data_IF_034354075723
#
_entry.id   IF_034354075723
#
_cell.length_a   1.000
_cell.length_b   1.000
_cell.length_c   1.000
_cell.angle_alpha   90.00
_cell.angle_beta   90.00
_cell.angle_gamma   90.00
#
_symmetry.space_group_name_H-M   'P 1'
#
loop_
_entity.id
_entity.type
_entity.pdbx_description
1 polymer ?
#
# COMPACT_ATOMS: atom_id res chain seq x y z
N UNK A 1 -23.90 -20.38 12.57
CA UNK A 1 -23.37 -19.96 10.91
C UNK A 1 -23.18 -18.35 10.70
N UNK A 2 -22.22 -17.73 10.63
CA UNK A 2 -22.32 -16.20 10.40
C UNK A 2 -23.37 -16.10 9.36
N UNK A 3 -24.00 -14.82 9.41
CA UNK A 3 -24.89 -14.36 8.62
C UNK A 3 -24.58 -14.47 6.83
N UNK A 4 -22.98 -14.08 6.80
CA UNK A 4 -21.95 -14.39 5.17
C UNK A 4 -21.77 -15.24 5.12
N UNK A 5 -21.37 -16.48 5.86
CA UNK A 5 -21.17 -17.78 5.59
C UNK A 5 -22.72 -18.27 4.92
N UNK A 6 -24.11 -18.04 5.51
CA UNK A 6 -25.08 -18.53 4.66
C UNK A 6 -25.77 -17.98 3.79
N UNK A 7 -25.16 -16.36 3.51
CA UNK A 7 -25.32 -15.50 1.98
C UNK A 7 -24.66 -16.41 1.04
N UNK A 8 -23.26 -16.69 1.42
CA UNK A 8 -22.25 -17.44 0.49
C UNK A 8 -22.89 -18.95 -0.05
N UNK A 9 -23.44 -19.60 1.03
CA UNK A 9 -23.97 -20.94 0.49
C UNK A 9 -25.19 -20.86 -0.23
N UNK A 10 -26.20 -19.71 0.30
CA UNK A 10 -27.28 -19.73 -0.41
C UNK A 10 -27.31 -19.11 -2.12
N UNK A 11 -26.18 -18.35 -2.40
CA UNK A 11 -25.61 -17.79 -3.29
C UNK A 11 -24.87 -18.77 -4.61
N UNK A 12 -24.19 -19.31 -3.93
CA UNK A 12 -23.96 -21.04 -4.62
C UNK A 12 -24.90 -22.25 -4.98
N UNK A 13 -26.24 -22.70 -3.97
CA UNK A 13 -26.97 -23.43 -4.70
C UNK A 13 -28.00 -22.61 -6.17
N UNK A 14 -27.89 -21.19 -5.41
CA UNK A 14 -28.66 -20.41 -7.17
C UNK A 14 -28.18 -20.29 -7.83
N UNK A 15 -26.71 -20.29 -8.04
CA UNK A 15 -26.02 -20.41 -8.77
C UNK A 15 -25.46 -21.89 -9.75
N UNK A 16 -25.45 -22.39 -8.99
CA UNK A 16 -25.56 -24.01 -9.36
C UNK A 16 -26.89 -24.25 -10.49
N UNK A 17 -28.12 -24.35 -9.20
CA UNK A 17 -29.20 -24.03 -10.34
C UNK A 17 -29.74 -23.40 -11.64
N UNK A 18 -28.80 -22.22 -11.50
CA UNK A 18 -29.14 -21.40 -12.71
C UNK A 18 -28.52 -22.05 -14.04
N UNK A 19 -27.12 -22.18 -13.58
CA UNK A 19 -25.69 -22.97 -14.68
C UNK A 19 -26.62 -24.33 -15.53
N UNK A 20 -27.32 -25.01 -14.67
CA UNK A 20 -28.27 -26.46 -14.42
C UNK A 20 -29.48 -26.12 -15.75
N UNK A 21 -30.06 -25.26 -15.45
CA UNK A 21 -31.12 -24.74 -15.70
C UNK A 21 -31.06 -24.18 -17.25
N UNK A 22 -29.73 -23.31 -17.02
CA UNK A 22 -29.12 -23.01 -18.38
C UNK A 22 -28.42 -23.86 -19.52
N UNK A 23 -27.73 -24.93 -19.15
CA UNK A 23 -27.39 -26.13 -19.79
C UNK A 23 -28.69 -26.97 -20.36
N UNK A 24 -29.61 -26.84 -19.70
CA UNK A 24 -31.15 -27.40 -20.03
C UNK A 24 -31.85 -26.83 -21.28
N UNK A 25 -31.45 -25.62 -21.14
CA UNK A 25 -32.00 -24.67 -22.27
C UNK A 25 -31.54 -24.81 -23.56
N UNK A 26 -29.61 -24.46 -23.19
CA UNK A 26 -29.05 -24.56 -24.22
C UNK A 26 -29.19 -26.28 -25.15
N UNK A 27 -29.86 -27.49 -24.24
CA UNK A 27 -29.32 -28.41 -25.31
C UNK A 27 -31.12 -28.67 -25.67
N UNK A 28 -32.14 -28.10 -25.37
CA UNK A 28 -33.09 -28.18 -25.87
C UNK A 28 -33.31 -27.53 -27.20
N UNK A 29 -32.92 -25.84 -27.07
CA UNK A 29 -32.80 -24.96 -28.16
C UNK A 29 -31.46 -25.61 -29.31
N UNK A 30 -31.02 -26.54 -29.17
CA UNK A 30 -29.51 -26.72 -30.28
C UNK A 30 -30.14 -27.96 -30.89
N UNK A 31 -30.70 -28.97 -30.08
CA UNK A 31 -30.84 -30.44 -30.73
C UNK A 31 -32.62 -30.83 -30.16
N UNK A 32 -33.22 -29.64 -30.35
CA UNK A 32 -34.71 -29.85 -30.03
C UNK A 32 -35.25 -28.86 -30.52
N UNK A 33 -34.43 -28.63 -31.96
CA UNK A 33 -34.81 -27.12 -32.55
C UNK A 33 -35.74 -26.25 -32.39
N UNK A 34 -35.91 -25.92 -31.43
CA UNK A 34 -36.91 -24.96 -30.17
C UNK A 34 -36.77 -23.28 -30.77
N UNK A 35 -38.38 -23.00 -30.60
CA UNK A 35 -38.99 -21.63 -31.53
C UNK A 35 -37.90 -20.43 -30.85
N UNK A 36 -37.51 -21.04 -29.72
CA UNK A 36 -36.50 -19.53 -29.08
C UNK A 36 -35.82 -19.76 -29.52
N UNK A 37 -34.61 -19.85 -30.33
CA UNK A 37 -33.40 -19.61 -30.58
C UNK A 37 -33.08 -18.48 -30.55
N UNK A 38 -33.51 -17.26 -31.12
CA UNK A 38 -32.93 -16.02 -30.98
C UNK A 38 -32.91 -14.97 -29.80
N UNK A 39 -33.27 -16.43 -28.41
CA UNK A 39 -33.28 -15.79 -27.30
C UNK A 39 -32.02 -16.02 -26.29
N UNK A 40 -31.44 -17.32 -27.13
CA UNK A 40 -30.08 -17.92 -26.48
C UNK A 40 -29.13 -17.11 -25.95
N UNK A 41 -28.46 -16.46 -27.21
CA UNK A 41 -27.37 -14.71 -27.17
C UNK A 41 -27.53 -14.22 -25.67
N UNK A 42 -29.09 -13.75 -25.62
CA UNK A 42 -29.43 -12.65 -24.44
C UNK A 42 -29.36 -13.38 -23.29
N UNK A 43 -29.39 -14.64 -23.07
CA UNK A 43 -29.23 -15.76 -22.08
C UNK A 43 -28.20 -16.08 -21.65
N UNK A 44 -27.33 -16.37 -22.36
CA UNK A 44 -25.93 -16.38 -22.32
C UNK A 44 -25.00 -15.30 -21.65
N UNK A 45 -24.96 -14.16 -22.34
CA UNK A 45 -24.53 -12.41 -21.93
C UNK A 45 -25.28 -12.22 -20.06
N UNK A 46 -26.20 -12.56 -19.77
CA UNK A 46 -26.75 -12.25 -18.52
C UNK A 46 -26.08 -12.99 -17.54
N UNK A 47 -25.87 -14.51 -17.93
CA UNK A 47 -24.96 -15.36 -17.14
C UNK A 47 -23.83 -14.93 -17.33
N UNK A 48 -23.27 -14.42 -17.88
CA UNK A 48 -21.55 -14.24 -18.16
C UNK A 48 -21.60 -12.84 -17.23
N UNK A 49 -22.45 -12.11 -16.85
CA UNK A 49 -22.22 -10.79 -16.78
C UNK A 49 -22.97 -11.32 -14.87
N UNK A 50 -23.54 -12.54 -14.56
CA UNK A 50 -23.98 -12.94 -13.00
C UNK A 50 -22.38 -13.31 -12.75
N UNK A 51 -21.68 -14.57 -13.68
CA UNK A 51 -20.68 -15.01 -12.92
C UNK A 51 -20.05 -13.98 -13.37
N UNK A 52 -19.34 -12.94 -13.65
CA UNK A 52 -18.72 -11.98 -13.30
C UNK A 52 -18.96 -11.14 -12.20
N UNK A 53 -19.85 -10.83 -11.81
CA UNK A 53 -20.33 -9.88 -10.84
C UNK A 53 -20.18 -11.05 -9.57
N UNK A 54 -20.62 -11.97 -9.50
CA UNK A 54 -19.93 -13.17 -8.43
C UNK A 54 -18.66 -13.62 -8.61
N UNK A 55 -18.06 -13.74 -9.01
CA UNK A 55 -16.44 -13.91 -9.02
C UNK A 55 -15.97 -12.60 -8.11
N UNK A 56 -16.12 -10.92 -8.67
CA UNK A 56 -15.93 -10.19 -8.33
C UNK A 56 -16.28 -10.14 -6.78
N UNK A 57 -17.79 -10.57 -6.07
CA UNK A 57 -17.75 -10.70 -4.84
C UNK A 57 -17.05 -11.78 -4.05
N UNK A 58 -16.49 -12.82 -4.65
CA UNK A 58 -15.71 -13.53 -4.06
C UNK A 58 -14.02 -13.32 -4.26
N UNK A 59 -13.80 -12.25 -4.89
CA UNK A 59 -12.55 -11.78 -5.23
C UNK A 59 -11.65 -10.81 -4.01
N UNK A 60 -12.84 -10.73 -3.03
CA UNK A 60 -12.79 -9.43 -2.23
C UNK A 60 -12.53 -7.91 -3.46
N UNK A 61 -12.84 -8.28 -4.09
CA UNK A 61 -13.19 -6.83 -5.10
C UNK A 61 -14.27 -5.95 -5.43
N UNK A 62 -15.34 -6.31 -3.91
CA UNK A 62 -16.36 -5.40 -3.39
C UNK A 62 -15.71 -3.90 -3.01
N UNK A 63 -15.63 -2.91 -4.02
CA UNK A 63 -15.24 -1.29 -3.68
C UNK A 63 -15.57 -1.25 -2.77
N UNK A 64 -14.64 -0.50 -1.63
CA UNK A 64 -14.48 -0.63 -0.34
C UNK A 64 -15.68 0.87 -0.59
N UNK A 65 -16.28 1.32 0.35
CA UNK A 65 -16.95 2.21 0.52
C UNK A 65 -16.51 3.69 0.83
N UNK A 66 -17.19 4.83 0.36
CA UNK A 66 -15.99 6.18 0.21
C UNK A 66 -15.94 6.54 1.78
N UNK A 67 -16.74 6.56 3.07
CA UNK A 67 -16.38 6.04 4.04
C UNK A 67 -15.57 5.29 4.46
N UNK A 68 -15.61 4.21 4.25
CA UNK A 68 -13.71 3.31 4.03
C UNK A 68 -12.67 4.05 4.28
N UNK A 69 -12.61 4.43 2.86
CA UNK A 69 -11.25 5.65 2.81
C UNK A 69 -11.43 7.06 3.30
N UNK A 70 -12.59 7.56 3.75
CA UNK A 70 -12.28 8.83 4.98
C UNK A 70 -12.00 8.61 6.38
N UNK A 71 -12.50 7.28 6.91
CA UNK A 71 -11.62 6.84 8.02
C UNK A 71 -10.09 6.52 7.64
N UNK A 72 -10.07 5.54 6.66
CA UNK A 72 -8.65 5.30 6.49
C UNK A 72 -7.44 6.15 7.01
N UNK A 73 -8.01 7.28 6.07
CA UNK A 73 -6.74 8.14 5.96
C UNK A 73 -7.61 9.60 6.58
N UNK A 74 -8.21 9.55 7.75
CA UNK A 74 -8.78 10.37 8.48
C UNK A 74 -8.00 11.57 8.74
N UNK A 75 -6.79 11.05 9.14
CA UNK A 75 -5.85 11.46 9.99
C UNK A 75 -4.83 12.97 8.56
N UNK A 76 -4.56 11.97 7.55
CA UNK A 76 -4.50 12.86 6.29
C UNK A 76 -5.36 13.95 5.60
N UNK A 77 -6.49 13.46 5.85
CA UNK A 77 -7.47 14.43 4.88
C UNK A 77 -8.24 15.38 6.22
N UNK A 78 -8.46 15.08 7.67
CA UNK A 78 -8.42 16.16 8.70
C UNK A 78 -9.73 16.82 8.01
N UNK A 79 -9.74 18.10 8.45
CA UNK A 79 -11.10 19.15 8.05
C UNK A 79 -11.22 19.35 6.83
N UNK A 80 -10.53 18.89 5.90
CA UNK A 80 -9.94 19.68 4.78
C UNK A 80 -11.57 19.29 3.93
N UNK A 81 -12.07 20.98 3.19
CA UNK A 81 -13.62 20.81 2.21
C UNK A 81 -14.72 20.43 3.53
N UNK A 82 -14.34 20.46 4.46
CA UNK A 82 -15.77 19.92 5.82
C UNK A 82 -16.96 20.47 5.64
N UNK A 83 -16.73 21.95 4.79
CA UNK A 83 -18.14 22.92 4.98
C UNK A 83 -18.36 22.39 3.24
N UNK A 84 -17.98 21.86 2.17
CA UNK A 84 -18.31 21.49 1.31
C UNK A 84 -18.23 20.15 0.62
N UNK A 85 -19.53 19.50 1.23
CA UNK A 85 -19.58 17.93 1.00
C UNK A 85 -19.21 17.28 -0.61
N UNK A 86 -19.68 18.27 -1.65
CA UNK A 86 -18.97 17.79 -3.11
C UNK A 86 -17.96 17.38 -3.44
N UNK A 87 -16.60 18.46 -2.90
CA UNK A 87 -15.19 18.76 -2.70
C UNK A 87 -14.84 18.11 -2.00
N UNK A 88 -15.47 17.98 -0.40
CA UNK A 88 -15.00 16.24 -0.03
C UNK A 88 -15.09 15.32 -0.39
N UNK A 89 -16.22 15.07 -1.20
CA UNK A 89 -16.56 13.60 -1.94
C UNK A 89 -15.61 13.82 -2.87
N UNK A 90 -15.08 14.27 -3.42
CA UNK A 90 -14.02 14.47 -4.68
C UNK A 90 -12.60 13.86 -4.03
N UNK A 91 -12.08 14.44 -2.71
CA UNK A 91 -11.11 14.23 -1.94
C UNK A 91 -10.97 13.11 -1.75
N UNK A 92 -11.64 12.37 -1.18
CA UNK A 92 -12.31 11.33 -1.06
C UNK A 92 -12.11 9.78 -2.17
N UNK A 93 -12.30 10.15 -3.32
CA UNK A 93 -12.73 9.74 -4.44
C UNK A 93 -11.04 9.50 -5.03
N UNK A 94 -10.41 10.45 -4.65
CA UNK A 94 -8.97 10.90 -4.89
C UNK A 94 -8.13 9.67 -4.73
N UNK A 95 -8.46 9.72 -2.83
CA UNK A 95 -7.81 8.81 -2.29
C UNK A 95 -8.39 7.07 -2.20
N UNK A 96 -9.65 6.84 -3.10
CA UNK A 96 -9.47 5.62 -3.44
C UNK A 96 -9.00 5.60 -4.81
N UNK A 97 -9.11 6.34 -5.40
CA UNK A 97 -8.21 6.26 -6.68
C UNK A 97 -6.50 5.70 -6.86
N UNK A 98 -5.96 6.72 -5.62
CA UNK A 98 -4.68 6.31 -5.13
C UNK A 98 -4.31 5.34 -4.29
N UNK A 99 -5.41 4.32 -3.40
CA UNK A 99 -5.05 3.21 -2.96
C UNK A 99 -5.77 1.92 -4.24
N UNK A 100 -6.26 2.52 -5.27
CA UNK A 100 -6.44 1.85 -6.65
C UNK A 100 -5.60 1.36 -7.52
N UNK A 101 -4.04 2.39 -7.15
CA UNK A 101 -3.18 2.20 -7.86
C UNK A 101 -3.62 3.21 -9.56
N UNK A 102 -4.90 3.60 -9.82
CA UNK A 102 -5.51 4.16 -10.37
C UNK A 102 -5.00 6.01 -10.55
N UNK A 103 -3.45 6.50 -10.33
CA UNK A 103 -2.85 7.56 -9.80
C UNK A 103 -3.35 8.34 -11.02
N UNK A 104 -3.06 8.38 -12.09
CA UNK A 104 -4.05 9.06 -13.15
C UNK A 104 -5.62 9.86 -12.96
N UNK A 105 -6.53 8.64 -12.43
CA UNK A 105 -7.49 9.86 -12.04
C UNK A 105 -7.50 10.25 -11.14
N UNK A 106 -6.82 9.87 -9.90
CA UNK A 106 -6.66 10.52 -8.32
C UNK A 106 -5.71 11.89 -9.00
N UNK A 107 -4.97 11.91 -9.67
CA UNK A 107 -4.23 13.03 -10.06
C UNK A 107 -5.32 14.28 -10.99
N UNK A 108 -6.26 13.72 -11.49
CA UNK A 108 -7.23 14.36 -12.14
C UNK A 108 -8.02 14.95 -11.23
N UNK A 109 -8.24 14.62 -10.34
CA UNK A 109 -9.20 15.23 -8.98
C UNK A 109 -8.52 15.97 -8.40
N UNK A 110 -7.37 15.95 -7.92
CA UNK A 110 -6.48 16.38 -7.21
C UNK A 110 -6.24 17.65 -7.87
N UNK A 111 -6.00 17.97 -9.13
CA UNK A 111 -5.46 19.23 -9.91
C UNK A 111 -6.90 19.95 -9.99
N UNK A 112 -8.19 19.08 -10.03
CA UNK A 112 -9.09 20.06 -9.90
C UNK A 112 -9.31 20.63 -8.56
N UNK A 113 -9.04 19.60 -7.51
CA UNK A 113 -9.17 20.53 -6.23
C UNK A 113 -8.38 21.50 -5.76
N UNK A 114 -7.22 21.19 -6.24
CA UNK A 114 -6.08 22.44 -6.10
C UNK A 114 -6.51 23.60 -6.68
N UNK A 115 -7.38 23.60 -7.16
CA UNK A 115 -7.88 25.32 -8.06
C UNK A 115 -8.95 25.36 -6.93
N UNK A 116 -9.33 24.96 -6.78
CA UNK A 116 -10.64 24.97 -5.80
C UNK A 116 -10.58 25.47 -4.21
N UNK A 117 -9.27 24.88 -3.77
CA UNK A 117 -8.76 25.18 -2.22
C UNK A 117 -8.65 26.55 -2.19
N UNK A 118 -9.06 26.98 -0.95
CA UNK A 118 -9.61 27.74 -0.29
C UNK A 118 -8.37 28.34 0.76
N UNK A 119 -8.31 27.74 1.34
CA UNK A 119 -7.24 27.25 2.35
C UNK A 119 -5.80 26.46 2.61
N UNK A 120 -4.82 26.47 3.40
CA UNK A 120 -3.78 25.53 3.59
C UNK A 120 -4.33 24.24 4.25
N UNK A 121 -5.61 24.15 4.81
CA UNK A 121 -5.68 22.98 5.39
C UNK A 121 -6.65 22.44 4.11
N UNK A 122 -7.35 23.04 3.34
CA UNK A 122 -7.78 22.07 2.20
C UNK A 122 -6.57 21.66 1.33
N UNK A 123 -5.69 22.47 0.91
CA UNK A 123 -4.60 22.11 -0.12
C UNK A 123 -3.62 21.23 0.51
N UNK A 124 -3.60 21.01 1.51
CA UNK A 124 -2.24 20.21 2.13
C UNK A 124 -2.94 18.78 2.00
N UNK A 125 -3.91 18.13 2.46
CA UNK A 125 -4.26 16.95 1.73
C UNK A 125 -4.40 16.72 0.28
N UNK A 126 -4.92 17.90 -0.33
CA UNK A 126 -4.77 17.58 -2.27
C UNK A 126 -3.29 17.57 -2.70
N UNK A 127 -1.89 18.69 -1.87
CA UNK A 127 -0.63 18.63 -1.95
C UNK A 127 -0.23 16.61 -1.66
N UNK A 128 -0.68 16.23 -0.82
CA UNK A 128 -0.10 15.35 -0.22
C UNK A 128 -0.23 14.07 -1.17
N UNK A 129 -1.51 13.26 -1.25
CA UNK A 129 -2.19 12.60 -2.17
C UNK A 129 -1.47 13.17 -3.77
N UNK A 130 -1.48 14.19 -3.59
CA UNK A 130 -0.47 14.17 -5.27
C UNK A 130 0.83 14.28 -5.73
N UNK A 131 1.46 14.48 -4.30
CA UNK A 131 3.00 13.78 -4.41
C UNK A 131 2.98 12.45 -3.47
N UNK A 132 2.36 11.68 -3.25
CA UNK A 132 2.45 9.76 -2.78
C UNK A 132 1.75 9.25 -4.90
N UNK A 133 1.02 10.22 -5.15
CA UNK A 133 0.83 9.35 -6.70
C UNK A 133 1.76 9.35 -7.33
N UNK A 134 2.54 10.69 -7.42
CA UNK A 134 3.98 10.88 -8.03
C UNK A 134 5.11 9.53 -7.24
N UNK A 135 5.31 9.86 -6.16
CA UNK A 135 6.73 8.66 -5.69
C UNK A 135 5.99 7.36 -6.29
N UNK A 136 4.78 7.05 -6.28
CA UNK A 136 4.29 5.87 -6.83
C UNK A 136 4.43 5.78 -7.99
N UNK A 137 4.64 6.57 -9.06
CA UNK A 137 4.60 6.63 -10.42
C UNK A 137 5.72 6.61 -10.37
N UNK A 138 7.38 6.85 -9.69
CA UNK A 138 8.73 6.77 -10.02
C UNK A 138 8.68 8.76 -10.26
N UNK A 139 8.36 9.49 -10.36
CA UNK A 139 8.18 10.69 -11.05
C UNK A 139 8.96 11.46 -9.75
N UNK A 140 9.79 11.49 -9.29
CA UNK A 140 10.94 11.84 -8.03
C UNK A 140 10.78 13.22 -7.81
N UNK A 141 11.29 13.65 -9.00
CA UNK A 141 11.59 15.15 -9.31
C UNK A 141 10.10 16.16 -8.94
N UNK A 142 8.83 15.34 -9.40
CA UNK A 142 7.96 15.87 -9.38
C UNK A 142 7.46 15.96 -7.68
N UNK A 143 7.56 14.61 -7.17
CA UNK A 143 6.65 14.11 -5.74
C UNK A 143 7.90 15.27 -4.82
N UNK A 144 9.10 15.41 -5.16
CA UNK A 144 10.41 16.45 -4.03
C UNK A 144 9.55 17.41 -4.33
N UNK A 145 9.10 18.20 -5.58
CA UNK A 145 8.86 19.30 -5.35
C UNK A 145 7.49 19.93 -4.89
N UNK A 146 6.52 18.92 -4.81
CA UNK A 146 5.03 18.75 -4.57
C UNK A 146 5.48 18.54 -2.78
N UNK A 147 6.23 17.73 -2.47
CA UNK A 147 6.41 17.75 -0.72
C UNK A 147 7.33 19.27 -0.38
N UNK A 148 7.74 19.58 -1.12
CA UNK A 148 8.74 20.95 -0.24
C UNK A 148 7.65 21.93 -0.43
N UNK A 149 6.72 22.21 -1.30
CA UNK A 149 5.68 22.84 -1.38
C UNK A 149 4.71 22.56 -0.22
N UNK A 150 4.46 21.64 0.15
CA UNK A 150 3.20 20.84 1.16
C UNK A 150 4.30 21.31 2.62
N UNK A 151 5.52 21.29 2.47
CA UNK A 151 6.20 22.01 4.20
C UNK A 151 6.17 23.19 4.05
N UNK A 152 6.42 24.14 3.03
CA UNK A 152 6.11 25.72 3.39
C UNK A 152 4.99 26.28 4.54
N UNK A 153 3.74 24.91 4.29
CA UNK A 153 2.37 25.60 4.90
C UNK A 153 2.58 24.78 6.29
N UNK A 154 3.65 23.82 6.48
CA UNK A 154 3.63 22.73 7.32
C UNK A 154 4.75 22.14 7.38
N UNK A 155 5.64 22.65 8.45
CA UNK A 155 6.94 22.53 8.48
C UNK A 155 7.22 21.69 9.63
N UNK A 156 6.39 21.51 10.27
CA UNK A 156 6.23 20.05 11.18
C UNK A 156 5.66 18.80 10.69
N UNK A 157 5.33 18.49 9.72
CA UNK A 157 5.37 17.41 9.27
C UNK A 157 5.70 16.03 8.68
N UNK A 158 6.19 15.36 9.98
CA UNK A 158 6.93 14.05 10.12
C UNK A 158 7.07 12.87 9.09
N UNK A 159 4.98 12.80 8.31
CA UNK A 159 5.25 11.92 7.33
C UNK A 159 5.80 12.37 5.99
N UNK A 160 5.41 13.64 5.74
CA UNK A 160 6.05 14.16 4.78
C UNK A 160 7.64 14.16 4.58
N UNK A 161 8.48 14.58 5.56
CA UNK A 161 10.09 14.16 6.15
C UNK A 161 9.95 12.89 5.28
N UNK A 162 9.69 11.89 6.35
CA UNK A 162 9.76 10.53 5.84
C UNK A 162 9.97 10.08 4.73
N UNK A 163 8.47 10.60 4.11
CA UNK A 163 8.64 10.31 2.78
C UNK A 163 9.65 10.99 1.59
N UNK A 164 10.48 12.28 1.81
CA UNK A 164 11.32 13.44 1.70
C UNK A 164 12.14 12.34 1.26
N UNK A 165 12.50 11.83 2.75
CA UNK A 165 13.95 10.85 2.69
C UNK A 165 13.89 10.03 2.67
N UNK A 166 12.89 9.42 2.20
CA UNK A 166 12.81 7.81 1.26
C UNK A 166 13.34 8.20 -0.30
N UNK A 167 12.90 9.40 -0.11
CA UNK A 167 13.41 9.46 -2.30
C UNK A 167 14.66 10.17 -2.36
N UNK A 168 15.20 10.69 -1.19
CA UNK A 168 16.66 10.92 -1.20
C UNK A 168 17.42 9.57 -1.19
N UNK A 169 17.10 9.09 -0.30
CA UNK A 169 17.55 7.39 -0.61
C UNK A 169 17.34 6.89 -1.57
N UNK A 170 16.41 6.70 -2.50
CA UNK A 170 16.73 6.34 -3.99
C UNK A 170 17.45 6.61 -5.06
N UNK A 171 17.82 7.97 -4.26
CA UNK A 171 18.57 9.02 -5.48
C UNK A 171 19.94 8.55 -4.98
N UNK A 172 20.14 8.24 -3.54
CA UNK A 172 21.61 7.79 -3.04
C UNK A 172 22.38 8.90 -2.20
N UNK A 173 21.12 9.81 -2.03
CA UNK A 173 22.00 11.16 -1.36
C UNK A 173 21.73 10.78 0.07
N UNK A 174 22.22 10.19 0.44
CA UNK A 174 22.63 9.63 2.24
C UNK A 174 22.08 10.39 3.36
N UNK A 175 23.13 11.72 3.08
CA UNK A 175 22.82 12.64 3.86
C UNK A 175 22.17 13.59 4.02
N UNK A 176 21.68 13.58 2.48
CA UNK A 176 19.61 14.37 3.02
C UNK A 176 18.81 13.65 3.26
N UNK A 177 18.95 12.20 3.01
CA UNK A 177 17.61 11.10 3.14
C UNK A 177 18.19 11.11 5.04
N UNK A 178 19.44 11.48 5.55
CA UNK A 178 19.11 11.14 6.87
C UNK A 178 18.99 12.53 7.76
N UNK A 179 19.16 13.30 7.13
CA UNK A 179 18.71 15.02 7.65
C UNK A 179 17.09 14.91 7.43
N UNK A 180 16.40 14.18 6.93
CA UNK A 180 15.21 14.64 6.88
C UNK A 180 14.46 13.19 7.58
N UNK A 181 14.84 12.33 7.64
CA UNK A 181 14.74 10.79 9.07
C UNK A 181 14.68 11.63 10.15
N UNK A 182 15.72 12.68 10.67
CA UNK A 182 15.89 13.19 11.76
C UNK A 182 14.76 14.39 11.86
N UNK A 183 14.29 14.87 11.12
CA UNK A 183 13.32 15.83 11.37
C UNK A 183 11.74 15.51 11.20
N UNK A 184 12.06 14.02 10.57
CA UNK A 184 11.20 12.90 10.94
C UNK A 184 10.29 12.61 12.43
N UNK A 185 11.46 12.19 12.58
CA UNK A 185 11.89 11.33 13.98
C UNK A 185 11.72 12.66 15.10
N UNK A 186 12.15 14.18 14.89
CA UNK A 186 11.93 15.20 15.31
C UNK A 186 10.54 15.60 15.88
N UNK A 187 9.91 15.73 14.60
CA UNK A 187 8.17 15.93 14.63
C UNK A 187 7.49 15.12 15.19
N UNK A 188 8.16 13.46 14.94
CA UNK A 188 7.12 12.92 15.83
C UNK A 188 7.83 11.43 16.25
N UNK A 189 8.35 11.35 17.59
CA UNK A 189 9.15 10.28 17.61
C UNK A 189 8.73 8.82 18.27
N UNK A 190 7.26 8.69 17.71
CA UNK A 190 6.66 7.81 17.28
C UNK A 190 6.40 7.33 15.95
N UNK A 191 7.13 7.69 14.79
CA UNK A 191 7.02 7.16 13.87
C UNK A 191 7.95 6.30 13.53
N UNK A 192 7.40 4.93 13.55
CA UNK A 192 7.72 3.93 12.99
C UNK A 192 8.38 3.95 11.81
N UNK A 193 8.15 4.45 10.72
CA UNK A 193 8.33 3.93 9.32
C UNK A 193 9.69 5.23 9.52
N UNK A 194 9.89 5.79 10.06
CA UNK A 194 10.99 7.39 10.03
C UNK A 194 12.14 6.26 10.56
N UNK A 195 12.23 5.56 11.30
CA UNK A 195 13.46 4.86 12.15
C UNK A 195 13.43 3.70 11.76
N UNK A 196 12.57 3.11 10.90
CA UNK A 196 12.80 1.65 9.89
C UNK A 196 13.61 2.22 8.83
N UNK A 197 13.09 3.32 7.93
CA UNK A 197 13.73 3.60 6.61
C UNK A 197 15.26 4.44 6.90
N UNK A 198 14.97 4.76 8.02
CA UNK A 198 16.39 5.53 8.55
C UNK A 198 18.14 4.17 9.11
N UNK A 199 16.99 3.22 9.75
CA UNK A 199 17.53 2.08 9.62
C UNK A 199 18.20 1.30 8.41
N UNK A 200 17.51 1.71 7.62
CA UNK A 200 17.72 0.81 5.95
C UNK A 200 18.96 1.95 5.35
N UNK A 201 18.47 3.18 6.05
CA UNK A 201 19.86 4.19 5.49
C UNK A 201 21.31 3.81 5.98
N UNK A 202 20.94 3.32 7.31
CA UNK A 202 22.59 3.13 7.85
C UNK A 202 22.89 1.78 7.09
N UNK A 203 22.34 0.65 7.01
CA UNK A 203 22.84 -0.35 6.72
C UNK A 203 23.18 -0.54 5.39
N UNK A 204 22.30 0.17 4.71
CA UNK A 204 23.19 0.32 2.74
C UNK A 204 24.68 1.44 3.11
N UNK A 205 24.89 2.42 4.18
CA UNK A 205 26.56 3.04 4.43
C UNK A 205 26.80 2.13 5.33
N UNK A 206 26.90 0.92 5.77
CA UNK A 206 27.42 0.11 6.65
C UNK A 206 27.06 -0.02 7.78
N UNK A 207 26.45 1.07 8.37
CA UNK A 207 26.73 1.78 10.21
C UNK A 207 25.84 0.41 10.69
N UNK A 208 25.90 -0.54 10.70
CA UNK A 208 25.22 -1.55 11.46
C UNK A 208 25.00 -1.38 12.71
N UNK A 209 25.46 -0.69 13.64
CA UNK A 209 25.58 -0.76 15.20
C UNK A 209 24.02 0.51 15.03
N UNK A 210 23.96 1.40 13.95
CA UNK A 210 22.89 2.70 14.15
C UNK A 210 21.89 2.15 13.76
N UNK A 211 22.12 1.11 12.48
CA UNK A 211 21.33 0.43 11.77
C UNK A 211 19.97 -0.04 12.62
N UNK A 212 21.01 -1.06 13.83
CA UNK A 212 20.48 -1.68 14.71
C UNK A 212 19.74 -1.15 15.89
N UNK A 213 20.38 -0.08 16.43
CA UNK A 213 19.58 0.43 16.78
C UNK A 213 18.05 1.40 16.97
N UNK A 214 17.70 1.84 15.56
CA UNK A 214 17.16 2.60 14.76
C UNK A 214 15.99 1.44 14.59
N UNK A 215 16.02 -0.18 14.37
CA UNK A 215 15.11 -0.73 13.69
C UNK A 215 14.84 -1.28 15.09
N UNK A 216 15.74 -1.40 16.16
CA UNK A 216 14.70 -1.58 17.62
C UNK A 216 14.00 -0.49 18.10
N UNK A 217 14.22 0.39 17.74
CA UNK A 217 13.38 1.44 17.63
C UNK A 217 12.12 1.24 17.58
N UNK A 218 12.35 0.96 16.07
CA UNK A 218 10.90 1.19 15.00
C UNK A 218 10.06 -0.35 15.42
N UNK A 219 10.77 -1.34 16.19
CA UNK A 219 10.30 -2.62 16.89
C UNK A 219 9.74 -2.29 18.33
N UNK A 220 10.46 -1.18 19.23
CA UNK A 220 9.19 -0.51 20.19
C UNK A 220 8.33 -0.21 19.83
N UNK A 221 8.13 0.68 18.90
CA UNK A 221 7.08 1.34 18.64
C UNK A 221 5.44 0.46 17.76
N UNK A 222 6.64 -0.52 17.28
CA UNK A 222 5.05 -1.86 16.61
C UNK A 222 6.30 -3.25 16.64
N UNK A 223 5.53 -3.40 17.74
CA UNK A 223 6.29 -5.15 17.99
C UNK A 223 6.22 -6.02 16.95
N UNK A 224 5.19 -5.71 16.09
CA UNK A 224 5.14 -6.73 14.46
C UNK A 224 5.59 -5.83 13.09
N UNK A 225 6.89 -4.94 13.57
CA UNK A 225 7.57 -4.34 12.27
C UNK A 225 8.02 -4.93 11.64
N UNK A 226 6.95 -5.88 10.25
CA UNK A 226 8.38 -7.05 9.86
C UNK A 226 9.73 -6.50 8.96
N UNK A 227 9.26 -5.45 8.27
CA UNK A 227 10.89 -4.68 7.48
C UNK A 227 11.76 -4.56 8.86
N UNK A 228 11.54 -4.35 10.14
CA UNK A 228 12.45 -4.15 11.03
C UNK A 228 13.00 -5.07 11.42
N UNK A 229 12.12 -6.19 12.00
CA UNK A 229 12.56 -7.66 11.99
C UNK A 229 13.47 -7.97 10.95
N UNK A 230 13.05 -8.13 9.97
CA UNK A 230 14.07 -8.52 8.80
C UNK A 230 15.26 -7.87 8.70
N UNK A 231 15.60 -6.91 8.73
CA UNK A 231 16.91 -5.73 8.39
C UNK A 231 17.43 -6.12 9.73
N UNK A 232 17.14 -6.64 11.23
CA UNK A 232 17.94 -6.99 12.01
C UNK A 232 18.24 -8.03 12.08
N UNK A 233 17.48 -9.52 11.39
CA UNK A 233 18.13 -10.75 11.01
C UNK A 233 19.16 -10.56 10.21
N UNK A 234 18.73 -9.63 8.99
CA UNK A 234 19.84 -9.79 7.95
C UNK A 234 21.57 -9.20 8.70
N UNK A 235 20.86 -7.63 9.66
CA UNK A 235 22.37 -7.39 9.75
C UNK A 235 23.44 -8.52 10.54
N UNK A 236 22.55 -9.23 11.97
CA UNK A 236 22.75 -10.61 12.75
C UNK A 236 23.37 -11.61 12.15
N UNK A 237 22.84 -11.78 11.05
CA UNK A 237 23.62 -12.79 10.05
C UNK A 237 24.89 -12.50 9.74
N UNK A 238 24.87 -11.27 9.10
CA UNK A 238 26.07 -10.49 8.76
C UNK A 238 27.31 -10.79 9.88
N UNK A 239 27.10 -10.54 10.98
CA UNK A 239 27.72 -10.17 12.22
C UNK A 239 28.12 -11.72 12.48
N UNK A 240 27.70 -12.86 12.37
CA UNK A 240 27.67 -14.22 12.76
C UNK A 240 27.02 -14.68 13.94
N UNK A 241 26.10 -13.31 14.58
CA UNK A 241 25.39 -13.84 15.51
C UNK A 241 24.36 -14.36 15.43
N UNK A 242 24.49 -15.70 15.87
CA UNK A 242 23.24 -16.81 15.69
C UNK A 242 21.95 -16.30 16.22
N UNK A 243 22.15 -16.09 17.59
CA UNK A 243 21.24 -16.02 19.05
C UNK A 243 20.28 -14.86 18.11
N UNK A 244 20.84 -13.70 18.37
CA UNK A 244 19.90 -12.59 17.69
C UNK A 244 19.25 -12.84 16.08
N UNK A 245 20.26 -13.12 15.76
CA UNK A 245 20.05 -13.55 14.16
C UNK A 245 18.24 -14.56 14.09
N UNK A 246 18.22 -15.59 14.91
CA UNK A 246 17.55 -16.32 15.15
C UNK A 246 15.99 -15.57 16.04
N UNK A 247 15.97 -14.94 16.82
CA UNK A 247 15.50 -14.25 17.46
C UNK A 247 14.60 -13.43 16.73
N UNK A 248 15.19 -12.36 15.58
CA UNK A 248 14.76 -11.52 14.74
C UNK A 248 14.02 -12.05 13.17
N UNK A 249 14.29 -13.18 13.44
CA UNK A 249 13.61 -13.68 12.00
C UNK A 249 12.70 -14.40 12.48
N UNK A 250 12.51 -15.29 13.26
CA UNK A 250 11.18 -16.02 14.32
C UNK A 250 10.01 -14.61 14.19
N UNK A 251 10.49 -13.41 14.80
CA UNK A 251 9.74 -12.51 14.94
C UNK A 251 9.33 -11.79 13.83
N UNK A 252 10.06 -11.59 12.71
CA UNK A 252 9.56 -11.51 11.18
C UNK A 252 8.49 -12.27 10.46
N UNK A 253 8.98 -13.72 10.78
CA UNK A 253 7.99 -14.71 10.22
C UNK A 253 7.04 -14.75 10.90
N UNK A 254 6.44 -14.73 11.94
CA UNK A 254 4.96 -14.66 12.84
C UNK A 254 4.63 -13.71 12.64
N UNK A 255 5.27 -12.40 12.22
CA UNK A 255 4.68 -11.08 11.60
C UNK A 255 4.07 -11.41 10.78
N UNK A 256 4.75 -11.79 9.34
CA UNK A 256 3.75 -12.24 8.09
C UNK A 256 4.85 -12.44 7.44
N UNK A 257 5.96 -12.96 6.96
CA UNK A 257 7.17 -12.71 5.75
C UNK A 257 7.55 -14.03 5.83
N UNK A 258 7.49 -14.67 5.24
CA UNK A 258 7.66 -16.17 4.74
C UNK A 258 8.95 -16.28 5.22
N UNK A 259 8.96 -17.52 5.61
CA UNK A 259 10.61 -17.60 6.36
C UNK A 259 11.69 -17.65 4.90
N UNK A 260 11.00 -18.48 3.41
CA UNK A 260 11.72 -18.13 2.41
C UNK A 260 12.22 -17.60 2.01
N UNK A 261 11.11 -16.25 1.80
CA UNK A 261 11.46 -15.00 1.37
C UNK A 261 12.75 -13.95 2.49
N UNK A 262 12.91 -14.14 3.78
CA UNK A 262 13.95 -13.68 4.78
C UNK A 262 15.24 -14.83 3.82
N UNK A 263 15.46 -16.02 4.04
CA UNK A 263 16.46 -16.62 3.44
C UNK A 263 17.04 -15.80 2.50
N UNK A 264 16.01 -15.79 1.49
CA UNK A 264 16.47 -15.42 0.32
C UNK A 264 16.96 -13.84 0.56
N UNK A 265 16.85 -12.53 1.10
CA UNK A 265 17.15 -11.56 1.73
C UNK A 265 18.61 -11.81 2.01
N UNK A 266 18.65 -12.65 3.27
CA UNK A 266 19.91 -12.81 3.93
C UNK A 266 21.59 -13.57 2.99
N UNK A 267 20.65 -14.42 2.35
CA UNK A 267 22.02 -14.98 1.10
C UNK A 267 21.97 -14.05 0.05
N UNK A 268 20.85 -13.76 -0.25
CA UNK A 268 21.76 -12.27 -0.89
C UNK A 268 22.68 -11.33 -0.62
N UNK A 269 22.64 -10.76 0.58
CA UNK A 269 23.31 -9.94 1.65
C UNK A 269 24.93 -10.23 1.57
N UNK A 270 24.40 -11.85 2.27
CA UNK A 270 25.91 -12.54 2.66
C UNK A 270 26.61 -12.78 0.95
N UNK A 271 26.02 -12.82 0.24
CA UNK A 271 27.05 -13.28 -1.10
C UNK A 271 27.41 -12.06 -1.61
N UNK A 272 26.74 -10.76 -1.38
CA UNK A 272 27.18 -9.30 -1.80
C UNK A 272 28.33 -9.01 -0.91
N UNK A 273 28.36 -9.27 0.38
CA UNK A 273 29.50 -9.40 1.15
C UNK A 273 30.91 -10.11 0.91
N UNK A 274 30.72 -11.40 0.72
CA UNK A 274 31.62 -11.96 -0.05
C UNK A 274 32.37 -11.35 -1.05
N UNK A 275 31.84 -11.18 -1.91
CA UNK A 275 32.15 -11.04 -3.43
C UNK A 275 33.04 -8.99 -3.28
N UNK A 276 32.28 -8.44 -2.12
CA UNK A 276 33.16 -7.40 -1.73
C UNK A 276 35.04 -7.93 -1.39
N UNK A 277 34.73 -8.32 -1.04
CA UNK A 277 35.94 -9.12 0.44
C UNK A 277 37.14 -9.75 -0.05
N UNK A 278 36.63 -10.08 -1.71
CA UNK A 278 37.48 -11.01 -2.11
C UNK A 278 37.97 -9.82 -3.82
N UNK A 279 37.52 -8.75 -3.74
CA UNK A 279 38.24 -7.70 -4.36
C UNK A 279 39.08 -6.48 -3.91
N UNK A 280 39.26 -6.90 -3.14
CA UNK A 280 40.80 -6.00 -1.93
C UNK A 280 41.57 -6.90 -1.46
#
# INVERSE_FOLDING_TARGET
>A
MNKKTVQVITACILAVLALGCLGFYIYDVVWNNSPYQDNLLKLVLIFCFAIASFIRMFKGEGRASLSFYENAYAKELGGAFQHSPALRKKLVSATRFYDESNYRKALKLLFTLAKEAKSENDLAPVLLFSALCYTDMGLTDYAIKVYYNLLESSPRNSQVHSNLAGLHLQQGDFKLALSHYDEAIDCDRNNYFAYNNRANCYFRMQEYDKAIADAQKALEIKNNGVEAATLLAVIFALKGDEENKEKYYRLATVSGRPAQEIDRVIQHHINTQKDETIDE
#
